data_IF_226287467867
#
_entry.id   IF_226287467867
#
_cell.length_a   1.000
_cell.length_b   1.000
_cell.length_c   1.000
_cell.angle_alpha   90.00
_cell.angle_beta   90.00
_cell.angle_gamma   90.00
#
_symmetry.space_group_name_H-M   'P 1'
#
loop_
_entity.id
_entity.type
_entity.pdbx_description
1 polymer ?
#
# COMPACT_ATOMS: atom_id res chain seq x y z
N UNK A 1 -10.08 9.34 4.59
CA UNK A 1 -8.93 8.74 5.03
C UNK A 1 -7.81 8.65 3.45
N UNK A 2 -7.18 9.49 3.22
CA UNK A 2 -5.92 9.98 2.06
C UNK A 2 -4.93 8.35 2.03
N UNK A 3 -5.74 6.80 2.76
CA UNK A 3 -4.73 6.27 3.02
C UNK A 3 -4.60 5.76 1.30
N UNK A 4 -3.18 4.91 1.51
CA UNK A 4 -3.19 3.68 0.03
C UNK A 4 -2.09 2.49 0.73
N UNK A 5 -2.46 1.31 0.10
CA UNK A 5 -2.11 0.47 0.41
C UNK A 5 -1.42 -0.33 -0.44
N UNK A 6 0.00 -0.82 -0.27
CA UNK A 6 1.06 -1.22 -1.35
C UNK A 6 1.15 -2.38 -0.92
N UNK A 7 1.51 -3.66 -1.84
CA UNK A 7 1.32 -4.81 -1.65
C UNK A 7 2.46 -5.29 -2.99
N UNK A 8 3.00 -6.40 -2.27
CA UNK A 8 4.68 -7.46 -3.14
C UNK A 8 5.45 -6.27 -3.00
N UNK A 9 5.76 -5.15 -2.41
CA UNK A 9 6.82 -4.34 -1.85
C UNK A 9 7.99 -5.18 -1.16
N UNK A 10 9.04 -5.44 -2.22
CA UNK A 10 10.25 -5.94 -0.78
C UNK A 10 10.60 -4.89 -0.04
N UNK A 11 11.11 -4.78 0.98
CA UNK A 11 11.25 -3.68 2.40
C UNK A 11 12.14 -4.22 2.68
N UNK A 12 14.01 -4.15 2.71
CA UNK A 12 15.00 -4.35 3.17
C UNK A 12 14.61 -4.05 4.99
N UNK A 13 14.99 -4.55 5.73
CA UNK A 13 14.51 -4.86 7.38
C UNK A 13 15.43 -5.04 7.30
N UNK A 14 16.18 -4.53 9.06
CA UNK A 14 17.30 -4.73 10.01
C UNK A 14 17.18 -5.70 10.35
N UNK A 15 17.99 -6.12 10.93
CA UNK A 15 18.03 -8.28 11.34
C UNK A 15 17.23 -7.78 13.13
N UNK A 16 17.32 -6.86 13.46
CA UNK A 16 16.07 -6.35 14.88
C UNK A 16 14.49 -6.37 14.00
N UNK A 17 14.57 -5.69 13.51
CA UNK A 17 13.32 -5.71 12.88
C UNK A 17 12.36 -6.98 12.24
N UNK A 18 13.46 -7.65 11.95
CA UNK A 18 13.37 -9.42 11.24
C UNK A 18 12.85 -9.89 11.92
N UNK A 19 13.87 -9.92 13.84
CA UNK A 19 13.44 -10.73 14.55
C UNK A 19 12.42 -10.38 15.58
N UNK A 20 11.75 -9.47 15.29
CA UNK A 20 10.52 -8.48 16.07
C UNK A 20 8.87 -9.23 15.69
N UNK A 21 9.16 -9.49 14.10
CA UNK A 21 8.28 -9.69 13.60
C UNK A 21 7.80 -11.14 13.84
N UNK A 22 8.55 -12.05 13.92
CA UNK A 22 8.37 -13.49 14.00
C UNK A 22 7.77 -13.96 15.34
N UNK A 23 7.64 -12.54 16.02
CA UNK A 23 7.23 -13.46 17.60
C UNK A 23 5.97 -13.09 17.73
N UNK A 24 4.92 -12.89 16.69
CA UNK A 24 3.41 -12.59 16.27
C UNK A 24 2.68 -11.36 17.69
N UNK A 25 3.32 -10.41 17.98
CA UNK A 25 2.85 -9.80 19.05
C UNK A 25 2.46 -8.48 17.49
N UNK A 26 1.81 -7.88 17.47
CA UNK A 26 1.25 -6.43 16.75
C UNK A 26 1.96 -5.54 17.94
N UNK A 27 3.22 -4.93 17.34
CA UNK A 27 4.40 -3.74 17.68
C UNK A 27 4.13 -2.89 16.43
N UNK A 28 3.22 -1.89 16.61
CA UNK A 28 3.37 -0.28 16.53
C UNK A 28 4.80 -0.08 16.49
N UNK A 29 5.71 -0.12 15.41
CA UNK A 29 7.06 0.19 15.71
C UNK A 29 7.18 1.47 15.35
N UNK A 30 6.80 2.21 16.59
CA UNK A 30 7.67 3.57 16.86
C UNK A 30 9.55 3.59 16.51
N UNK A 31 9.53 4.07 15.16
CA UNK A 31 10.98 4.14 14.94
C UNK A 31 11.80 4.89 15.81
N UNK A 32 12.51 3.93 16.28
CA UNK A 32 13.90 4.08 16.90
C UNK A 32 15.03 3.68 15.67
N UNK A 33 15.58 4.92 14.98
CA UNK A 33 15.97 4.75 13.92
C UNK A 33 17.73 4.57 14.46
N UNK A 34 17.99 3.21 13.77
CA UNK A 34 19.55 2.90 13.62
C UNK A 34 19.76 3.49 12.33
N UNK A 35 21.18 4.39 12.87
CA UNK A 35 21.92 5.60 11.91
C UNK A 35 22.24 4.63 10.47
N UNK A 36 22.04 3.82 9.71
CA UNK A 36 22.40 3.06 9.24
C UNK A 36 21.45 2.52 7.74
N UNK A 37 20.36 1.75 8.55
CA UNK A 37 19.18 1.90 7.44
C UNK A 37 18.21 2.80 6.85
N UNK A 38 18.15 2.51 5.58
CA UNK A 38 17.11 3.59 4.94
C UNK A 38 15.73 3.32 5.73
N UNK A 39 15.15 4.78 6.00
CA UNK A 39 13.40 4.39 6.52
C UNK A 39 12.44 3.48 5.71
N UNK A 40 11.39 2.98 6.02
CA UNK A 40 10.52 2.74 5.31
C UNK A 40 10.17 3.36 3.94
N UNK A 41 9.77 4.84 4.35
CA UNK A 41 9.64 5.79 4.13
C UNK A 41 10.36 6.22 2.79
N UNK A 42 11.85 5.96 3.14
CA UNK A 42 12.55 6.60 2.09
C UNK A 42 12.46 5.24 1.08
N UNK A 43 12.45 4.09 1.17
CA UNK A 43 12.40 2.68 0.35
C UNK A 43 11.50 2.92 -0.27
N UNK A 44 10.05 3.11 -0.32
CA UNK A 44 8.71 3.56 -0.80
C UNK A 44 8.90 5.13 -2.06
N UNK A 45 9.52 5.93 -1.30
CA UNK A 45 9.43 7.09 -2.47
C UNK A 45 11.10 6.61 -3.20
N UNK A 46 11.74 6.09 -2.72
CA UNK A 46 12.66 5.42 -3.95
C UNK A 46 12.18 4.73 -4.77
N UNK A 47 11.52 3.80 -4.69
CA UNK A 47 10.66 2.98 -5.19
C UNK A 47 9.62 3.51 -6.32
N UNK A 48 8.92 4.41 -5.69
CA UNK A 48 7.81 5.45 -6.90
C UNK A 48 9.13 5.91 -8.02
N UNK A 49 10.23 6.51 -7.43
CA UNK A 49 10.54 7.60 -8.36
C UNK A 49 11.00 6.75 -8.83
N UNK A 50 12.00 5.64 -9.21
CA UNK A 50 12.20 4.40 -10.24
C UNK A 50 11.22 4.33 -11.31
N UNK A 51 10.06 3.99 -10.72
CA UNK A 51 8.92 4.10 -11.88
C UNK A 51 7.98 4.87 -12.34
N UNK A 52 8.63 6.49 -12.11
CA UNK A 52 8.23 7.27 -12.82
C UNK A 52 7.14 7.66 -12.09
N UNK A 53 6.95 7.83 -10.44
CA UNK A 53 5.49 8.23 -9.52
C UNK A 53 6.35 8.72 -8.39
N UNK A 54 5.66 10.29 -8.90
CA UNK A 54 6.43 11.57 -7.99
C UNK A 54 5.92 11.49 -6.47
N UNK A 55 6.57 10.98 -5.53
CA UNK A 55 6.22 11.42 -4.35
C UNK A 55 7.25 11.87 -3.57
N UNK A 56 7.26 13.00 -2.31
CA UNK A 56 8.11 13.19 -1.62
C UNK A 56 7.64 12.81 -0.51
N UNK A 57 8.69 13.51 0.74
CA UNK A 57 8.53 12.57 2.32
C UNK A 57 7.08 14.45 2.42
N UNK A 58 7.34 15.17 1.93
CA UNK A 58 6.56 16.29 2.39
C UNK A 58 4.80 15.42 2.04
N UNK A 59 4.49 14.52 1.12
CA UNK A 59 3.26 14.42 0.59
C UNK A 59 2.89 13.07 1.41
N UNK A 60 3.89 12.76 2.49
CA UNK A 60 3.54 11.09 3.28
C UNK A 60 3.54 11.59 4.68
N UNK A 61 2.44 11.81 5.15
CA UNK A 61 1.91 12.12 6.52
C UNK A 61 2.46 10.93 7.39
N UNK A 62 1.91 9.47 7.24
CA UNK A 62 2.12 8.28 8.34
C UNK A 62 2.72 7.01 6.81
N UNK A 63 3.28 6.32 7.46
CA UNK A 63 4.27 5.39 6.39
C UNK A 63 4.40 3.91 7.42
N UNK A 64 3.68 2.89 7.65
CA UNK A 64 4.08 1.72 8.22
C UNK A 64 3.67 0.24 7.82
N UNK A 65 4.36 -0.85 8.06
CA UNK A 65 4.09 -1.79 7.67
C UNK A 65 2.91 -2.54 8.60
N UNK A 66 2.20 -3.13 7.75
CA UNK A 66 1.13 -4.46 8.50
C UNK A 66 2.03 -5.77 8.32
N UNK A 67 2.09 -6.36 9.38
CA UNK A 67 2.93 -7.96 9.18
C UNK A 67 1.19 -8.65 8.72
N UNK A 68 2.15 -9.71 8.24
CA UNK A 68 1.45 -10.75 7.52
C UNK A 68 1.52 -12.18 7.78
N UNK A 69 0.62 -12.80 7.99
CA UNK A 69 0.84 -14.07 9.27
C UNK A 69 1.26 -14.85 8.02
N UNK A 70 0.92 -15.09 6.99
CA UNK A 70 1.39 -16.24 5.99
C UNK A 70 1.95 -15.54 4.51
N UNK A 71 2.55 -14.59 4.65
CA UNK A 71 3.15 -13.87 3.46
C UNK A 71 4.65 -13.49 3.70
N UNK A 72 5.62 -13.61 3.02
CA UNK A 72 7.18 -13.34 2.83
C UNK A 72 7.00 -11.86 2.49
N UNK A 73 5.78 -11.36 2.00
CA UNK A 73 5.96 -9.70 2.03
C UNK A 73 4.71 -9.02 2.73
N UNK A 74 5.18 -8.16 3.04
CA UNK A 74 4.08 -6.85 4.05
C UNK A 74 3.65 -6.37 3.45
N UNK A 75 2.36 -5.40 3.62
CA UNK A 75 1.74 -4.81 3.24
C UNK A 75 1.57 -3.30 4.12
N UNK A 76 1.97 -2.44 3.34
CA UNK A 76 2.12 -1.16 3.39
C UNK A 76 1.00 -0.13 3.12
N UNK A 77 1.23 0.66 4.08
CA UNK A 77 0.11 1.63 4.47
C UNK A 77 0.52 3.17 4.32
N UNK A 78 0.30 3.58 4.27
CA UNK A 78 0.71 5.26 3.25
C UNK A 78 -0.46 6.02 3.66
N UNK A 79 -0.34 7.62 4.56
CA UNK A 79 -0.99 8.14 4.60
C UNK A 79 -0.85 9.13 3.94
N UNK A 80 -1.28 9.98 3.14
CA UNK A 80 -0.60 10.99 2.25
C UNK A 80 -1.65 11.88 2.77
N UNK A 81 -1.01 12.95 2.77
CA UNK A 81 -1.33 14.46 2.96
C UNK A 81 -2.18 15.29 2.17
N UNK A 82 -2.59 14.65 1.25
CA UNK A 82 -3.72 15.12 0.08
C UNK A 82 -4.47 14.37 -0.55
N UNK A 83 -5.86 13.53 -0.46
CA UNK A 83 -6.59 13.32 -1.55
C UNK A 83 -5.99 13.56 -2.91
N UNK A 84 -5.32 14.52 -3.40
CA UNK A 84 -5.19 14.66 -5.34
C UNK A 84 -4.04 14.12 -5.14
N UNK A 85 -2.53 14.01 -3.91
CA UNK A 85 -1.95 13.05 -4.46
C UNK A 85 -2.45 11.88 -4.21
N UNK A 86 -2.87 11.65 -3.90
CA UNK A 86 -3.81 9.94 -3.45
C UNK A 86 -3.76 9.73 -4.97
N UNK A 87 -4.38 10.22 -5.44
CA UNK A 87 -5.33 10.06 -6.43
C UNK A 87 -4.46 10.02 -8.00
N UNK A 88 -3.49 11.11 -7.78
CA UNK A 88 -2.40 11.22 -8.99
C UNK A 88 -1.53 9.87 -8.80
N UNK A 89 -0.62 9.26 -7.67
CA UNK A 89 -0.61 8.14 -7.43
C UNK A 89 -1.10 6.83 -8.10
N UNK A 90 -2.22 7.06 -7.97
CA UNK A 90 -3.33 5.43 -8.08
C UNK A 90 -3.61 6.14 -9.98
N UNK A 91 -3.95 7.24 -9.83
CA UNK A 91 -3.48 7.37 -11.41
C UNK A 91 -2.62 6.78 -12.52
N UNK A 92 -1.26 6.91 -11.64
CA UNK A 92 -0.02 6.70 -12.25
C UNK A 92 0.40 4.85 -11.74
N UNK A 93 -0.18 4.45 -10.92
CA UNK A 93 -0.32 3.09 -10.75
C UNK A 93 -0.17 1.84 -11.64
N UNK A 94 -0.77 2.62 -12.80
CA UNK A 94 -0.73 1.69 -13.65
C UNK A 94 0.38 1.31 -14.71
N UNK A 95 1.50 1.77 -14.24
CA UNK A 95 3.44 2.04 -14.78
C UNK A 95 3.82 0.85 -13.89
N UNK A 96 3.10 0.02 -12.62
CA UNK A 96 3.24 -0.79 -11.95
C UNK A 96 3.25 -1.89 -12.59
N UNK A 97 2.44 -2.15 -13.86
CA UNK A 97 1.96 -3.01 -14.33
C UNK A 97 3.34 -3.76 -15.30
N UNK A 98 3.60 -5.51 -14.93
CA UNK A 98 4.74 -5.83 -15.28
C UNK A 98 5.94 -5.73 -13.65
N UNK A 99 5.27 -5.36 -12.62
CA UNK A 99 5.81 -5.45 -11.76
C UNK A 99 4.94 -6.41 -10.74
N UNK A 100 5.80 -7.21 -9.38
CA UNK A 100 4.60 -7.65 -8.72
C UNK A 100 4.17 -6.80 -7.53
N UNK A 101 4.37 -5.44 -7.50
CA UNK A 101 4.17 -4.62 -6.95
C UNK A 101 2.69 -3.85 -7.23
N UNK A 102 1.65 -3.96 -6.34
CA UNK A 102 0.38 -3.22 -6.56
C UNK A 102 -0.03 -2.23 -5.31
N UNK A 103 -0.80 -1.34 -5.87
CA UNK A 103 -1.59 -0.37 -4.95
C UNK A 103 -2.81 0.23 -5.18
N UNK A 104 -3.39 -0.18 -4.02
CA UNK A 104 -4.27 -0.22 -3.69
C UNK A 104 -5.30 1.20 -3.00
N UNK A 105 -6.46 1.38 -3.13
CA UNK A 105 -7.32 1.98 -1.81
C UNK A 105 -7.16 1.82 -0.75
N UNK A 106 -7.21 2.41 0.23
CA UNK A 106 -7.59 1.82 1.51
C UNK A 106 -8.99 1.29 1.69
N UNK A 107 -9.51 0.47 1.65
CA UNK A 107 -11.35 0.58 1.68
C UNK A 107 -11.98 0.47 3.26
N UNK A 108 -12.56 0.71 3.44
CA UNK A 108 -13.32 0.28 4.85
C UNK A 108 -13.89 -1.66 4.25
N UNK A 109 -14.08 -2.25 5.29
CA UNK A 109 -14.05 -3.40 5.45
C UNK A 109 -15.60 -4.16 4.77
N UNK A 110 -16.59 -3.08 4.53
CA UNK A 110 -17.68 -3.11 3.65
C UNK A 110 -17.62 -2.43 2.83
N UNK A 111 -17.05 -1.61 2.06
CA UNK A 111 -16.55 -1.41 0.40
C UNK A 111 -15.41 -2.56 0.07
N UNK A 112 -14.57 -2.79 0.93
CA UNK A 112 -13.86 -3.83 0.69
C UNK A 112 -14.32 -5.14 -0.25
N UNK A 113 -15.60 -5.12 0.98
CA UNK A 113 -16.77 -6.50 0.70
C UNK A 113 -17.36 -6.65 -0.59
N UNK A 114 -18.05 -5.26 -0.66
CA UNK A 114 -18.50 -5.07 -2.08
C UNK A 114 -17.82 -5.04 -3.24
N UNK A 115 -16.73 -4.71 -3.18
CA UNK A 115 -15.61 -4.40 -4.15
C UNK A 115 -14.95 -5.96 -4.71
N UNK A 116 -15.14 -6.75 -3.56
CA UNK A 116 -15.10 -8.25 -3.67
C UNK A 116 -15.88 -9.02 -4.90
N UNK A 117 -16.99 -8.83 -4.04
CA UNK A 117 -18.29 -9.11 -4.51
C UNK A 117 -18.52 -8.54 -6.26
N UNK A 118 -18.31 -7.25 -6.78
CA UNK A 118 -18.71 -6.65 -7.89
C UNK A 118 -17.49 -7.02 -8.78
N UNK A 119 -15.95 -7.79 -8.30
CA UNK A 119 -15.03 -8.41 -9.26
C UNK A 119 -15.54 -9.57 -9.86
N UNK A 120 -16.64 -10.52 -8.48
CA UNK A 120 -16.69 -12.08 -8.79
C UNK A 120 -17.89 -11.56 -9.55
N UNK A 121 -18.81 -10.90 -9.74
CA UNK A 121 -19.92 -10.48 -10.28
C UNK A 121 -19.42 -10.24 -12.26
N UNK A 122 -18.39 -9.49 -12.65
CA UNK A 122 -17.82 -9.05 -13.49
C UNK A 122 -17.15 -10.25 -14.45
N UNK A 123 -16.54 -11.34 -13.60
CA UNK A 123 -15.90 -12.46 -13.49
C UNK A 123 -16.91 -13.32 -14.24
N UNK A 124 -18.46 -13.47 -13.72
CA UNK A 124 -19.06 -14.07 -14.04
C UNK A 124 -20.01 -13.08 -15.33
N UNK A 125 -19.48 -11.93 -15.89
CA UNK A 125 -20.41 -11.82 -16.86
C UNK A 125 -21.93 -11.01 -16.73
N UNK A 126 -22.01 -11.46 -15.00
CA UNK A 126 -23.72 -10.25 -14.90
C UNK A 126 -23.44 -8.67 -14.70
N UNK A 127 -22.41 -7.99 -14.68
CA UNK A 127 -21.77 -6.63 -14.66
C UNK A 127 -20.72 -6.04 -15.66
N UNK A 128 -21.37 -5.48 -16.40
CA UNK A 128 -20.31 -4.96 -17.69
C UNK A 128 -18.68 -4.61 -16.67
N UNK A 129 -18.10 -3.64 -15.79
CA UNK A 129 -16.74 -3.74 -15.40
C UNK A 129 -16.98 -3.15 -13.73
N UNK A 130 -16.15 -2.57 -12.75
CA UNK A 130 -16.08 -2.79 -11.61
C UNK A 130 -14.87 -1.76 -11.67
N UNK A 131 -14.93 -0.53 -11.12
CA UNK A 131 -13.54 0.19 -10.44
C UNK A 131 -13.97 0.52 -8.76
N UNK A 132 -12.95 1.35 -8.33
CA UNK A 132 -12.98 2.07 -6.81
C UNK A 132 -12.16 3.19 -7.59
N UNK A 133 -13.01 4.08 -6.88
CA UNK A 133 -12.18 5.54 -6.81
C UNK A 133 -13.02 6.31 -5.75
N UNK A 134 -11.83 7.07 -5.11
CA UNK A 134 -12.36 7.92 -3.63
C UNK A 134 -13.03 7.23 -2.87
N UNK A 135 -12.64 6.18 -2.33
CA UNK A 135 -13.58 4.90 -1.73
C UNK A 135 -14.63 4.31 -1.65
N UNK A 136 -15.37 4.53 -2.82
CA UNK A 136 -15.78 4.22 -3.89
C UNK A 136 -16.08 3.33 -4.52
N UNK A 137 -16.89 1.96 -4.54
CA UNK A 137 -17.64 0.80 -5.22
C UNK A 137 -18.01 1.39 -6.83
N UNK A 138 -17.40 1.31 -7.67
CA UNK A 138 -18.23 2.06 -8.91
C UNK A 138 -18.53 0.14 -9.98
N UNK A 139 -19.89 0.43 -10.26
CA UNK A 139 -20.26 -0.71 -11.56
C UNK A 139 -20.95 -0.53 -12.25
#
# INVERSE_FOLDING_TARGET
>A
LDDLLIEGLEIHRTYAQATACDGGKDIEITATHSPGSPSLEDQVIKFFNSKDIAISSKDIVACHSLAQKHSKTSTIVIRLASRKCKMEVLRNAKKLKGTSVYVNEHLTKRNSEIARQARILRKEKKIHDTWTRNCKVLI
#
